data_IF_411275083119
#
_entry.id   IF_411275083119
#
_cell.length_a   1.000
_cell.length_b   1.000
_cell.length_c   1.000
_cell.angle_alpha   90.00
_cell.angle_beta   90.00
_cell.angle_gamma   90.00
#
_symmetry.space_group_name_H-M   'P 1'
#
loop_
_entity.id
_entity.type
_entity.pdbx_description
1 polymer ?
#
# COMPACT_ATOMS: atom_id res chain seq x y z
N UNK A 1 1.90 30.85 -5.45
CA UNK A 1 1.85 29.27 -7.01
C UNK A 1 2.80 27.96 -6.23
N UNK A 2 3.91 28.45 -5.76
CA UNK A 2 4.58 27.37 -5.09
C UNK A 2 3.89 26.45 -3.97
N UNK A 3 3.12 27.59 -3.05
CA UNK A 3 2.44 26.86 -2.00
C UNK A 3 1.61 26.04 -2.36
N UNK A 4 0.96 26.40 -3.46
CA UNK A 4 -0.38 26.00 -3.89
C UNK A 4 -0.08 24.57 -4.47
N UNK A 5 1.21 24.88 -5.44
CA UNK A 5 1.60 23.05 -5.87
C UNK A 5 1.96 22.29 -4.99
N UNK A 6 2.32 23.02 -4.09
CA UNK A 6 2.70 21.76 -2.93
C UNK A 6 1.74 20.96 -1.93
N UNK A 7 0.84 21.64 -1.86
CA UNK A 7 -0.50 21.47 -1.12
C UNK A 7 -0.94 20.62 -1.94
N UNK A 8 -1.29 20.86 -3.37
CA UNK A 8 -2.10 20.36 -3.87
C UNK A 8 -1.31 18.76 -4.65
N UNK A 9 0.31 18.68 -4.75
CA UNK A 9 0.67 17.20 -4.58
C UNK A 9 0.44 16.59 -3.34
N UNK A 10 0.71 17.23 -2.36
CA UNK A 10 0.34 16.93 -0.54
C UNK A 10 -1.18 15.60 -0.96
N UNK A 11 -2.12 16.74 -0.95
CA UNK A 11 -3.52 16.00 -1.31
C UNK A 11 -3.77 15.36 -2.24
N UNK A 12 -3.24 15.26 -3.26
CA UNK A 12 -2.98 14.48 -4.44
C UNK A 12 -2.56 12.87 -3.97
N UNK A 13 -1.21 12.46 -3.59
CA UNK A 13 -0.56 11.96 -3.00
C UNK A 13 -1.55 11.40 -1.67
N UNK A 14 -2.34 12.35 -0.31
CA UNK A 14 -2.86 11.77 0.34
C UNK A 14 -4.29 10.80 -0.23
N UNK A 15 -4.86 11.31 -1.52
CA UNK A 15 -5.54 10.95 -2.13
C UNK A 15 -5.34 9.31 -2.54
N UNK A 16 -4.48 9.16 -3.17
CA UNK A 16 -3.45 8.17 -3.70
C UNK A 16 -3.38 7.11 -3.02
N UNK A 17 -2.53 7.57 -1.70
CA UNK A 17 -2.70 7.09 -0.50
C UNK A 17 -3.58 6.15 0.30
N UNK A 18 -4.71 7.06 0.34
CA UNK A 18 -6.32 6.33 0.64
C UNK A 18 -7.08 5.69 -0.20
N UNK A 19 -6.60 5.76 -1.32
CA UNK A 19 -7.32 4.91 -2.41
C UNK A 19 -6.58 3.38 -2.49
N UNK A 20 -5.29 3.51 -2.25
CA UNK A 20 -3.88 2.09 -2.15
C UNK A 20 -4.69 1.39 -0.66
N UNK A 21 -4.66 2.29 0.11
CA UNK A 21 -4.79 1.86 1.69
C UNK A 21 -6.71 1.09 1.87
N UNK A 22 -7.62 1.38 1.13
CA UNK A 22 -8.90 0.93 0.90
C UNK A 22 -9.13 0.13 0.12
N UNK A 23 -8.27 -0.17 -1.04
CA UNK A 23 -7.91 -0.94 -2.12
C UNK A 23 -7.36 -2.23 -1.61
N UNK A 24 -6.51 -1.81 -1.10
CA UNK A 24 -5.52 -3.68 -0.56
C UNK A 24 -6.77 -3.74 0.92
N UNK A 25 -7.08 -3.00 1.82
CA UNK A 25 -8.36 -3.39 2.44
C UNK A 25 -9.80 -4.27 1.62
N UNK A 26 -9.84 -3.69 0.79
CA UNK A 26 -11.17 -4.18 -0.08
C UNK A 26 -10.90 -5.64 -0.29
N UNK A 27 -9.70 -5.89 -1.22
CA UNK A 27 -9.24 -7.57 -1.71
C UNK A 27 -8.59 -7.92 -0.60
N UNK A 28 -7.84 -7.40 0.24
CA UNK A 28 -8.01 -8.90 2.11
C UNK A 28 -9.04 -9.16 1.82
N UNK A 29 -10.41 -8.07 2.52
CA UNK A 29 -11.83 -8.61 2.68
C UNK A 29 -12.64 -9.24 1.73
N UNK A 30 -12.24 -9.27 0.48
CA UNK A 30 -12.96 -10.12 -0.32
C UNK A 30 -11.61 -11.66 -0.52
N UNK A 31 -11.30 -11.66 -0.24
CA UNK A 31 -9.90 -12.68 -0.21
C UNK A 31 -10.47 -13.42 0.78
N UNK A 32 -10.91 -13.34 2.25
CA UNK A 32 -11.36 -13.76 3.01
C UNK A 32 -13.18 -14.19 3.29
N UNK A 33 -13.59 -13.18 2.49
CA UNK A 33 -14.71 -13.94 2.23
C UNK A 33 -15.00 -14.89 1.36
N UNK A 34 -13.90 -15.22 0.24
CA UNK A 34 -14.19 -16.25 -1.10
C UNK A 34 -13.34 -16.99 -0.41
N UNK A 35 -12.49 -16.92 1.14
CA UNK A 35 -11.51 -17.99 1.21
C UNK A 35 -11.93 -19.72 1.26
N UNK A 36 -12.59 -19.60 1.46
CA UNK A 36 -13.71 -21.00 1.13
C UNK A 36 -14.05 -21.26 0.16
N UNK A 37 -14.33 -20.85 -1.24
CA UNK A 37 -14.79 -20.97 -2.29
C UNK A 37 -13.53 -21.16 -2.88
N UNK A 38 -12.18 -20.02 -2.97
CA UNK A 38 -11.12 -20.67 -3.05
C UNK A 38 -10.18 -21.81 -2.71
N UNK A 39 -10.79 -22.04 -1.48
CA UNK A 39 -10.33 -23.23 -0.84
C UNK A 39 -10.77 -24.46 -1.67
N UNK A 40 -12.20 -24.45 -1.85
CA UNK A 40 -12.72 -25.36 -2.49
C UNK A 40 -12.34 -25.63 -3.58
N UNK A 41 -11.83 -24.43 -4.55
CA UNK A 41 -12.01 -24.35 -5.82
C UNK A 41 -10.24 -25.08 -6.02
N UNK A 42 -9.42 -25.12 -4.90
CA UNK A 42 -8.11 -25.73 -5.02
C UNK A 42 -7.97 -26.57 -4.39
N UNK A 43 -9.11 -27.52 -3.75
CA UNK A 43 -8.98 -28.73 -3.27
C UNK A 43 -9.83 -29.85 -3.98
N UNK A 44 -10.38 -28.87 -5.07
CA UNK A 44 -10.53 -29.87 -6.06
C UNK A 44 -9.73 -29.58 -7.36
N UNK A 45 -8.35 -28.51 -7.44
CA UNK A 45 -7.41 -28.60 -7.67
C UNK A 45 -6.09 -29.42 -7.54
N UNK A 46 -6.36 -30.03 -6.11
CA UNK A 46 -5.65 -31.10 -5.79
C UNK A 46 -5.89 -32.08 -6.67
N UNK A 47 -6.95 -32.61 -7.12
CA UNK A 47 -7.53 -33.54 -7.93
C UNK A 47 -7.51 -32.96 -9.64
N UNK A 48 -6.57 -32.12 -9.88
CA UNK A 48 -6.16 -31.33 -11.04
C UNK A 48 -5.20 -32.29 -11.59
N UNK A 49 -5.22 -33.59 -11.72
CA UNK A 49 -4.05 -34.71 -12.68
C UNK A 49 -4.22 -33.35 -13.50
N UNK A 50 -3.06 -33.86 -14.24
CA UNK A 50 -2.82 -33.17 -15.90
C UNK A 50 -3.78 -33.42 -16.33
N UNK A 51 -4.61 -32.71 -16.94
CA UNK A 51 -5.89 -33.22 -18.07
C UNK A 51 -5.30 -34.06 -18.80
N UNK A 52 -6.17 -35.01 -19.08
CA UNK A 52 -5.71 -36.11 -20.29
C UNK A 52 -5.20 -35.81 -21.60
N UNK A 53 -5.43 -34.75 -22.36
CA UNK A 53 -5.01 -33.90 -23.21
C UNK A 53 -3.59 -33.57 -23.03
N UNK A 54 -3.14 -32.69 -21.93
CA UNK A 54 -2.33 -32.70 -21.46
C UNK A 54 -1.18 -33.89 -20.99
N UNK A 55 -1.31 -34.83 -20.59
CA UNK A 55 -0.54 -35.69 -20.07
C UNK A 55 0.16 -36.40 -21.02
N UNK A 56 0.37 -36.15 -22.20
CA UNK A 56 1.29 -36.30 -23.19
C UNK A 56 2.12 -35.68 -23.29
N UNK A 57 2.06 -34.40 -22.56
CA UNK A 57 3.19 -33.62 -23.30
C UNK A 57 3.72 -32.81 -22.18
N UNK A 58 3.00 -33.36 -20.97
CA UNK A 58 4.20 -32.78 -19.80
C UNK A 58 4.77 -33.90 -19.02
N UNK A 59 5.71 -33.56 -19.16
CA UNK A 59 7.15 -35.13 -18.51
C UNK A 59 6.73 -35.11 -16.93
N UNK A 60 7.16 -36.01 -16.71
CA UNK A 60 6.63 -36.35 -15.52
C UNK A 60 7.38 -35.84 -14.45
N UNK A 61 8.78 -35.35 -14.82
CA UNK A 61 9.35 -34.70 -13.73
C UNK A 61 8.80 -33.12 -13.99
N UNK A 62 8.00 -32.81 -14.46
CA UNK A 62 7.38 -31.18 -14.00
C UNK A 62 6.27 -31.74 -13.35
N UNK A 63 5.38 -32.75 -13.73
CA UNK A 63 4.26 -32.42 -12.40
C UNK A 63 4.52 -33.04 -11.43
N UNK A 64 5.81 -33.40 -11.09
CA UNK A 64 6.44 -33.97 -9.84
C UNK A 64 6.71 -32.53 -9.15
N UNK A 65 7.54 -31.79 -9.51
CA UNK A 65 7.80 -30.58 -9.28
C UNK A 65 6.72 -29.62 -8.93
N UNK A 66 5.52 -29.48 -9.75
CA UNK A 66 4.32 -29.05 -9.37
C UNK A 66 3.86 -29.00 -8.46
N UNK A 67 3.60 -30.82 -8.35
CA UNK A 67 2.61 -30.73 -6.81
C UNK A 67 4.04 -31.09 -5.65
N UNK A 68 5.16 -31.03 -5.70
CA UNK A 68 5.44 -30.68 -4.74
C UNK A 68 5.93 -29.06 -4.16
N UNK A 69 5.80 -27.86 -5.38
CA UNK A 69 5.52 -26.77 -5.42
C UNK A 69 3.85 -26.39 -4.07
N UNK A 70 3.19 -27.26 -4.64
CA UNK A 70 1.69 -27.16 -4.34
C UNK A 70 1.82 -27.63 -2.81
N UNK A 71 2.53 -28.87 -2.29
CA UNK A 71 2.44 -28.95 -1.18
C UNK A 71 3.28 -28.73 -0.37
N UNK A 72 4.75 -27.82 -0.59
CA UNK A 72 5.07 -26.77 -0.35
C UNK A 72 3.98 -25.35 -0.04
N UNK A 73 3.21 -25.23 -0.50
CA UNK A 73 2.33 -23.99 -0.04
C UNK A 73 1.34 -24.67 0.75
N UNK A 74 1.26 -25.92 0.79
CA UNK A 74 0.21 -26.22 2.15
C UNK A 74 -0.14 -25.72 3.43
N UNK A 75 1.52 -25.79 4.22
CA UNK A 75 1.56 -25.47 5.34
C UNK A 75 1.15 -23.71 5.16
N UNK A 76 1.59 -22.78 4.38
CA UNK A 76 0.93 -21.34 4.35
C UNK A 76 -0.63 -20.99 4.57
N UNK A 77 -1.17 -22.03 3.41
CA UNK A 77 -2.52 -21.61 3.54
C UNK A 77 -3.46 -22.32 5.10
N UNK A 78 -2.41 -23.39 5.72
CA UNK A 78 -3.06 -23.75 7.27
C UNK A 78 -2.58 -22.41 8.53
N UNK A 79 -1.78 -21.66 7.88
CA UNK A 79 -1.13 -20.94 9.26
C UNK A 79 -2.46 -19.84 8.23
N UNK A 80 -2.65 -19.33 7.31
CA UNK A 80 -3.78 -18.29 6.92
C UNK A 80 -4.78 -18.65 7.28
N UNK A 81 -5.64 -19.77 7.13
CA UNK A 81 -6.69 -20.21 7.89
C UNK A 81 -6.55 -19.81 9.41
N UNK A 82 -5.71 -20.41 9.62
CA UNK A 82 -5.65 -20.65 11.38
C UNK A 82 -5.73 -19.39 12.12
N UNK A 83 -4.54 -18.14 11.16
CA UNK A 83 -4.95 -16.65 11.14
C UNK A 83 -6.17 -16.02 11.09
N UNK A 84 -7.37 -16.50 10.39
CA UNK A 84 -8.11 -15.83 9.42
C UNK A 84 -9.50 -15.31 10.40
N UNK A 85 -9.56 -15.85 11.64
CA UNK A 85 -10.33 -15.58 12.81
C UNK A 85 -9.70 -14.02 12.99
N UNK A 86 -8.63 -13.65 13.45
CA UNK A 86 -7.67 -13.06 14.08
C UNK A 86 -7.62 -11.65 13.22
N UNK A 87 -7.41 -12.06 11.47
CA UNK A 87 -7.78 -11.19 10.31
C UNK A 87 -8.64 -10.60 10.48
N UNK A 88 -10.30 -11.48 10.50
CA UNK A 88 -11.47 -10.67 10.39
C UNK A 88 -11.53 -9.78 11.59
N UNK A 89 -10.95 -9.61 12.44
CA UNK A 89 -11.23 -8.35 13.55
C UNK A 89 -10.16 -7.56 13.60
N UNK A 90 -8.99 -8.17 13.01
CA UNK A 90 -7.86 -7.43 12.79
C UNK A 90 -7.36 -6.25 11.70
N UNK A 91 -8.37 -6.62 10.59
CA UNK A 91 -7.68 -6.43 9.43
C UNK A 91 -7.99 -4.61 9.58
N UNK A 92 -9.48 -4.48 9.52
CA UNK A 92 -9.77 -3.12 9.60
C UNK A 92 -8.85 -2.38 10.53
N UNK A 93 -8.59 -2.61 11.65
CA UNK A 93 -7.53 -2.14 12.33
C UNK A 93 -6.63 -1.67 11.83
N UNK A 94 -5.96 -2.62 11.67
CA UNK A 94 -4.61 -2.67 11.11
C UNK A 94 -4.90 -1.33 10.04
N UNK A 95 -5.70 -1.82 8.90
CA UNK A 95 -5.76 -0.73 8.11
C UNK A 95 -6.24 0.81 8.14
N UNK A 96 -6.80 1.27 9.18
CA UNK A 96 -6.92 2.70 9.88
C UNK A 96 -5.96 2.67 10.82
N UNK A 97 -4.88 1.63 11.22
CA UNK A 97 -3.34 2.69 11.34
C UNK A 97 -2.33 2.90 10.55
N UNK A 98 -2.16 2.13 9.47
CA UNK A 98 -1.54 2.25 8.38
C UNK A 98 -1.72 3.38 7.58
N UNK A 99 -3.09 3.63 7.21
CA UNK A 99 -3.80 4.58 6.70
C UNK A 99 -3.71 5.93 7.43
N UNK A 100 -4.03 5.71 8.94
CA UNK A 100 -3.63 7.41 9.99
C UNK A 100 -2.43 7.49 9.72
N UNK A 101 -1.44 6.38 10.37
CA UNK A 101 0.21 6.99 10.11
C UNK A 101 0.72 7.41 9.16
N UNK A 102 -0.19 6.67 7.77
CA UNK A 102 0.42 7.52 6.43
C UNK A 102 -0.23 8.81 6.34
N UNK A 103 -1.19 9.00 6.86
CA UNK A 103 -1.78 10.29 6.28
C UNK A 103 -0.89 11.14 7.54
N UNK A 104 -1.00 10.82 8.65
CA UNK A 104 0.15 12.16 9.12
C UNK A 104 1.43 11.96 8.35
N UNK A 105 2.39 11.17 8.60
CA UNK A 105 3.54 11.09 7.66
C UNK A 105 3.47 12.30 6.20
N UNK A 106 2.19 12.18 5.72
CA UNK A 106 1.99 13.18 4.26
C UNK A 106 1.67 14.60 4.75
N UNK A 107 1.15 14.88 5.89
CA UNK A 107 0.90 16.02 6.09
C UNK A 107 1.76 16.51 7.06
N UNK A 108 2.71 15.60 7.72
CA UNK A 108 3.92 16.50 8.56
C UNK A 108 5.02 17.08 7.17
N UNK A 109 5.30 16.24 6.10
CA UNK A 109 6.37 16.17 4.84
C UNK A 109 5.09 17.51 4.23
N UNK A 110 3.82 18.08 4.05
CA UNK A 110 3.31 19.65 3.62
C UNK A 110 3.70 20.65 4.08
N UNK A 111 3.91 20.12 5.57
CA UNK A 111 3.52 20.94 6.44
C UNK A 111 5.51 21.77 6.82
N UNK A 112 6.56 20.71 6.39
CA UNK A 112 7.57 20.46 6.62
C UNK A 112 8.34 21.17 4.87
N UNK A 113 7.35 21.34 3.80
CA UNK A 113 8.19 21.46 2.95
C UNK A 113 7.50 23.10 2.86
N UNK A 114 6.50 23.45 3.64
CA UNK A 114 5.60 24.96 3.85
C UNK A 114 6.62 25.68 4.45
N UNK A 115 7.23 24.80 5.14
CA UNK A 115 8.53 26.10 6.49
C UNK A 115 9.24 26.01 5.85
N UNK A 116 9.84 25.24 5.36
CA UNK A 116 11.19 25.38 4.21
C UNK A 116 11.26 26.52 3.12
N UNK A 117 10.09 26.24 2.64
CA UNK A 117 9.74 27.72 1.60
C UNK A 117 9.27 28.99 2.11
N UNK A 118 8.84 29.15 3.15
CA UNK A 118 9.21 30.34 4.42
C UNK A 118 10.12 30.38 4.37
N UNK A 119 11.26 29.64 5.23
CA UNK A 119 12.82 29.95 5.48
C UNK A 119 13.39 30.75 4.22
N UNK A 120 13.32 29.85 3.09
CA UNK A 120 13.88 30.14 2.07
C UNK A 120 13.60 31.55 1.05
N UNK A 121 12.53 31.89 1.59
CA UNK A 121 12.00 33.37 1.28
C UNK A 121 12.79 34.46 2.19
N UNK A 122 12.61 33.85 3.51
CA UNK A 122 13.43 34.92 4.80
C UNK A 122 14.90 35.30 4.76
N UNK A 123 15.29 34.36 3.44
CA UNK A 123 16.89 34.36 3.34
C UNK A 123 17.17 35.06 2.05
N UNK A 124 15.94 34.93 0.77
CA UNK A 124 16.19 35.73 -0.05
C UNK A 124 15.96 37.08 -0.24
N UNK A 125 14.93 37.49 0.94
CA UNK A 125 14.76 39.24 1.09
C UNK A 125 15.85 40.20 1.60
N UNK A 126 16.32 39.59 2.29
CA UNK A 126 17.06 40.21 3.49
C UNK A 126 18.22 41.18 2.66
N UNK A 127 18.16 41.84 1.70
CA UNK A 127 19.48 42.33 1.05
C UNK A 127 18.58 43.87 0.36
N UNK A 128 18.11 44.67 1.34
CA UNK A 128 17.36 46.20 0.31
C UNK A 128 17.94 46.96 1.66
N UNK A 129 19.20 48.10 0.91
CA UNK A 129 19.43 48.89 1.29
C UNK A 129 18.30 49.90 2.05
N UNK A 130 18.27 50.35 3.26
CA UNK A 130 17.41 51.18 4.01
C UNK A 130 17.80 52.61 3.49
N UNK A 131 16.34 53.19 2.97
CA UNK A 131 16.47 54.65 2.39
C UNK A 131 16.68 55.26 3.92
N UNK A 132 18.74 55.86 3.24
CA UNK A 132 18.78 57.30 4.85
C UNK A 132 17.72 58.43 4.94
N UNK A 133 16.77 58.36 5.97
CA UNK A 133 16.03 59.72 5.89
C UNK A 133 16.81 61.02 5.90
N UNK A 134 16.21 61.90 5.35
CA UNK A 134 17.29 63.06 5.69
C UNK A 134 16.91 63.61 6.84
N UNK A 135 17.78 64.14 7.91
CA UNK A 135 17.19 64.96 9.36
C UNK A 135 17.68 66.12 8.17
N UNK A 136 16.49 66.65 8.72
CA UNK A 136 16.17 67.93 8.23
C UNK A 136 17.06 69.35 9.85
N UNK A 137 17.66 69.55 9.67
CA UNK A 137 17.93 70.65 10.59
C UNK A 137 18.90 71.48 9.95
#
# INVERSE_FOLDING_TARGET
MFYVLSWFSVVALLALWSLAAWALHAVAVWTVSNAGALTGAASGAGTIAVPDWLAPWVPPEVAQWASQLMAGFAPFVDGLLQAAPALAGGLTVATWVIWGIGSVLLVLLGAGLHLLIALLRRRGGGSGPQPRQPVAA
#
